data_IF_883360239195
#
_entry.id   IF_883360239195
#
_cell.length_a   1.000
_cell.length_b   1.000
_cell.length_c   1.000
_cell.angle_alpha   90.00
_cell.angle_beta   90.00
_cell.angle_gamma   90.00
#
_symmetry.space_group_name_H-M   'P 1'
#
loop_
_entity.id
_entity.type
_entity.pdbx_description
1 polymer ?
#
# COMPACT_ATOMS: atom_id res chain seq x y z
N UNK A 1 -6.84 19.28 -29.07
CA UNK A 1 -7.68 18.17 -28.73
C UNK A 1 -7.26 16.54 -28.68
N UNK A 2 -5.72 16.34 -28.77
CA UNK A 2 -4.79 15.19 -28.40
C UNK A 2 -5.28 14.80 -27.32
N UNK A 3 -4.96 15.59 -26.43
CA UNK A 3 -4.66 15.21 -24.98
C UNK A 3 -5.58 15.53 -23.60
N UNK A 4 -6.81 16.22 -24.25
CA UNK A 4 -7.64 16.18 -23.35
C UNK A 4 -8.74 15.28 -23.05
N UNK A 5 -8.41 14.26 -23.03
CA UNK A 5 -8.89 12.64 -22.07
C UNK A 5 -7.40 11.84 -21.24
N UNK A 6 -6.73 12.43 -21.54
CA UNK A 6 -5.24 12.12 -20.55
C UNK A 6 -5.13 12.57 -19.37
N UNK A 7 -6.65 12.52 -18.81
CA UNK A 7 -6.49 12.52 -17.17
C UNK A 7 -6.10 11.27 -16.45
N UNK A 8 -5.33 11.80 -14.99
CA UNK A 8 -4.83 10.50 -14.41
C UNK A 8 -5.81 10.78 -13.08
N UNK A 9 -6.76 9.37 -12.62
CA UNK A 9 -6.73 9.31 -11.94
C UNK A 9 -5.89 9.23 -10.33
N UNK A 10 -6.57 10.21 -8.87
CA UNK A 10 -5.77 9.46 -7.90
C UNK A 10 -6.19 8.01 -7.32
N UNK A 11 -5.28 7.52 -6.83
CA UNK A 11 -5.25 5.78 -6.51
C UNK A 11 -6.23 5.42 -5.19
N UNK A 12 -7.15 4.83 -5.20
CA UNK A 12 -7.65 4.79 -3.99
C UNK A 12 -7.13 4.14 -2.95
N UNK A 13 -7.13 4.58 -1.66
CA UNK A 13 -5.89 4.17 -0.23
C UNK A 13 -7.32 3.73 0.72
N UNK A 14 -6.65 2.75 0.99
CA UNK A 14 -7.33 2.24 2.63
C UNK A 14 -6.39 2.26 3.66
N UNK A 15 -6.96 2.40 5.22
CA UNK A 15 -6.11 2.03 6.01
C UNK A 15 -5.79 0.49 6.45
N UNK A 16 -4.65 0.32 6.82
CA UNK A 16 -3.77 -1.32 6.94
C UNK A 16 -4.32 -1.69 8.30
N UNK A 17 -4.82 -2.95 8.72
CA UNK A 17 -5.34 -3.47 9.77
C UNK A 17 -4.15 -3.71 10.96
N UNK A 18 -2.83 -3.94 10.37
CA UNK A 18 -1.36 -4.31 11.15
C UNK A 18 -1.08 -2.95 11.50
N UNK A 19 -0.59 -2.61 10.27
CA UNK A 19 0.49 -1.21 11.18
C UNK A 19 -0.41 0.36 10.52
N UNK A 20 -1.59 0.39 10.26
CA UNK A 20 -2.15 1.46 10.45
C UNK A 20 -1.70 2.42 9.04
N UNK A 21 -0.75 2.22 7.92
CA UNK A 21 -0.69 3.04 7.11
C UNK A 21 -1.72 2.78 5.43
N UNK A 22 -1.31 3.97 5.00
CA UNK A 22 -2.45 3.66 3.91
C UNK A 22 -2.28 2.92 2.85
N UNK A 23 -2.51 1.55 2.39
CA UNK A 23 -2.56 0.77 1.37
C UNK A 23 -3.80 0.89 0.27
N UNK A 24 -3.00 0.03 -1.14
CA UNK A 24 -4.20 -0.40 -1.98
C UNK A 24 -5.30 -1.38 -1.11
N UNK A 25 -6.70 -1.34 -1.78
CA UNK A 25 -7.02 -2.08 -1.53
C UNK A 25 -6.93 -3.73 -2.70
N UNK A 26 -7.20 -5.00 -1.46
CA UNK A 26 -7.02 -6.09 -2.27
C UNK A 26 -5.09 -6.28 -2.36
N UNK A 27 -4.52 -5.14 -2.22
CA UNK A 27 -3.04 -5.34 -2.41
C UNK A 27 -2.65 -6.22 -0.94
N UNK A 28 -1.10 -6.78 -0.83
CA UNK A 28 -0.24 -6.68 0.45
C UNK A 28 0.09 -5.23 0.86
N UNK A 29 0.12 -5.25 1.98
CA UNK A 29 0.55 -4.12 2.51
C UNK A 29 1.90 -3.75 2.66
N UNK A 30 2.86 -2.67 1.25
CA UNK A 30 4.16 -2.90 1.16
C UNK A 30 5.29 -2.22 2.05
N UNK A 31 4.16 -1.86 3.42
CA UNK A 31 5.01 -1.49 4.69
C UNK A 31 5.28 -2.68 5.42
N UNK A 32 4.40 -3.46 5.82
CA UNK A 32 4.14 -4.36 6.57
C UNK A 32 4.52 -6.05 6.25
N UNK A 33 4.01 -6.10 4.70
CA UNK A 33 3.76 -7.31 4.06
C UNK A 33 2.54 -8.36 4.77
N UNK A 34 1.90 -8.33 5.41
CA UNK A 34 0.34 -8.57 5.68
C UNK A 34 -0.06 -8.35 4.65
N UNK A 35 -0.90 -9.48 4.59
CA UNK A 35 -2.63 -9.63 3.89
C UNK A 35 -3.25 -10.51 4.46
N UNK A 36 -4.54 -10.22 4.90
CA UNK A 36 -5.69 -10.73 5.67
C UNK A 36 -4.96 -11.73 6.97
N UNK A 37 -4.14 -10.98 7.62
CA UNK A 37 -3.88 -11.26 8.93
C UNK A 37 -3.00 -12.37 8.87
N UNK A 38 -2.09 -12.87 7.48
CA UNK A 38 -0.73 -13.51 7.36
C UNK A 38 0.07 -12.63 6.75
N UNK A 39 1.75 -13.13 6.44
CA UNK A 39 2.90 -12.77 6.52
C UNK A 39 2.87 -13.18 4.88
N UNK A 40 2.62 -12.73 3.79
CA UNK A 40 2.50 -12.27 2.57
C UNK A 40 3.96 -12.23 1.88
N UNK A 41 4.67 -11.14 2.36
CA UNK A 41 5.93 -10.98 2.09
C UNK A 41 6.96 -10.69 3.23
N UNK A 42 8.01 -11.58 3.17
CA UNK A 42 8.92 -10.52 4.33
C UNK A 42 9.72 -9.59 3.75
N UNK A 43 9.10 -8.16 4.45
CA UNK A 43 9.25 -6.97 4.08
C UNK A 43 10.33 -6.71 5.37
N UNK A 44 11.64 -6.83 4.35
CA UNK A 44 12.68 -6.62 5.15
C UNK A 44 12.65 -4.96 5.56
N UNK A 45 12.04 -4.64 7.10
CA UNK A 45 11.74 -3.20 6.91
C UNK A 45 13.15 -2.50 7.12
N UNK A 46 13.60 -1.70 6.95
CA UNK A 46 14.68 -0.95 7.68
C UNK A 46 14.67 -0.88 9.16
N UNK A 47 15.22 -1.25 9.84
CA UNK A 47 15.68 -1.15 11.37
C UNK A 47 14.89 0.07 11.27
N UNK A 48 14.15 0.53 12.48
CA UNK A 48 14.33 1.94 13.32
C UNK A 48 15.68 1.89 14.44
N UNK A 49 16.34 2.84 14.22
CA UNK A 49 17.06 3.36 15.20
C UNK A 49 16.58 4.38 15.94
N UNK A 50 15.73 5.12 17.07
CA UNK A 50 15.33 6.46 17.74
C UNK A 50 14.91 7.42 17.37
#
# INVERSE_FOLDING_TARGET
MHRSHHHTKAVALTECSHCHNARQPHMVCPNCGYYHGREAVVVSVPELPE
#
